data_IF_321105773389
#
_entry.id   IF_321105773389
#
_cell.length_a   1.000
_cell.length_b   1.000
_cell.length_c   1.000
_cell.angle_alpha   90.00
_cell.angle_beta   90.00
_cell.angle_gamma   90.00
#
_symmetry.space_group_name_H-M   'P 1'
#
loop_
_entity.id
_entity.type
_entity.pdbx_description
1 polymer ?
#
# COMPACT_ATOMS: atom_id res chain seq x y z
N UNK A 1 -12.87 5.72 25.48
CA UNK A 1 -13.32 5.39 24.42
C UNK A 1 -11.72 5.01 23.82
N UNK A 2 -11.24 4.37 22.72
CA UNK A 2 -10.15 4.01 22.20
C UNK A 2 -10.33 3.93 20.90
N UNK A 3 -10.03 3.85 20.05
CA UNK A 3 -10.55 3.54 17.92
C UNK A 3 -8.51 3.41 17.79
N UNK A 4 -8.63 2.20 16.99
CA UNK A 4 -7.47 2.35 16.39
C UNK A 4 -7.73 2.40 14.88
N UNK A 5 -7.05 2.65 14.23
CA UNK A 5 -7.09 3.98 12.99
C UNK A 5 -6.14 2.60 11.70
N UNK A 6 -6.39 2.00 10.78
CA UNK A 6 -5.38 1.59 10.26
C UNK A 6 -5.73 1.30 8.59
N UNK A 7 -4.35 2.23 7.67
CA UNK A 7 -5.59 2.31 6.25
C UNK A 7 -4.84 1.12 5.54
N UNK A 8 -6.10 0.10 5.11
CA UNK A 8 -5.83 -0.97 3.99
C UNK A 8 -4.90 -0.32 2.88
N UNK A 9 -3.78 -1.99 2.71
CA UNK A 9 -3.29 -1.73 1.78
C UNK A 9 -2.44 -0.45 1.52
N UNK A 10 -1.80 0.41 2.58
CA UNK A 10 -1.53 1.79 2.46
C UNK A 10 -0.80 1.90 1.59
N UNK A 11 0.65 1.41 1.05
CA UNK A 11 1.06 1.76 -0.27
C UNK A 11 0.52 1.67 -1.54
N UNK A 12 -0.23 -0.03 -1.56
CA UNK A 12 -0.95 0.20 -3.16
C UNK A 12 -2.49 1.14 -3.24
N UNK A 13 -2.53 1.56 -1.96
CA UNK A 13 -3.73 2.65 -1.66
C UNK A 13 -3.00 4.17 -2.25
N UNK A 14 -2.24 4.08 -1.97
CA UNK A 14 -1.07 5.55 -2.30
C UNK A 14 -0.90 5.65 -3.99
N UNK A 15 -0.67 4.95 -4.51
CA UNK A 15 -0.39 4.61 -6.08
C UNK A 15 -1.44 4.45 -6.62
N UNK A 16 -2.58 4.44 -6.35
CA UNK A 16 -3.83 3.86 -6.79
C UNK A 16 -5.11 5.01 -6.43
N UNK A 17 -5.28 5.93 -5.34
CA UNK A 17 -5.97 7.06 -5.16
C UNK A 17 -5.83 7.75 -6.19
N UNK A 18 -5.14 8.17 -7.08
CA UNK A 18 -5.30 9.20 -8.48
C UNK A 18 -5.18 8.86 -9.65
N UNK A 19 -5.26 7.59 -9.73
CA UNK A 19 -5.18 6.44 -10.93
C UNK A 19 -6.71 5.75 -10.97
N UNK A 20 -7.75 6.37 -11.99
CA UNK A 20 -8.92 5.70 -11.64
C UNK A 20 -8.84 4.55 -12.82
N UNK A 21 -7.57 4.74 -13.50
CA UNK A 21 -7.38 3.42 -14.77
C UNK A 21 -6.62 1.94 -13.98
N UNK A 22 -6.59 2.24 -12.63
CA UNK A 22 -6.02 1.11 -11.54
C UNK A 22 -7.16 0.21 -11.11
N UNK A 23 -8.08 0.71 -10.92
CA UNK A 23 -9.59 0.15 -10.65
C UNK A 23 -9.63 -1.12 -10.80
N UNK A 24 -9.88 -2.00 -10.26
CA UNK A 24 -9.66 -3.50 -10.24
C UNK A 24 -8.75 -4.05 -10.69
N UNK A 25 -8.00 -3.65 -10.85
CA UNK A 25 -6.46 -4.25 -11.27
C UNK A 25 -5.29 -4.35 -9.82
N UNK A 26 -5.05 -5.86 -10.22
CA UNK A 26 -4.05 -6.06 -8.99
C UNK A 26 -2.52 -5.75 -8.97
N UNK A 27 -2.51 -4.33 -7.82
CA UNK A 27 -1.53 -3.51 -7.71
C UNK A 27 -0.53 -4.48 -6.57
N UNK A 28 0.67 -4.26 -6.70
CA UNK A 28 1.72 -4.31 -5.77
C UNK A 28 3.21 -3.29 -5.44
N UNK A 29 3.32 -2.86 -4.40
CA UNK A 29 4.38 -2.33 -4.46
C UNK A 29 5.82 -2.85 -4.20
N UNK A 30 6.92 -2.45 -4.49
CA UNK A 30 7.89 -3.59 -4.51
C UNK A 30 8.94 -2.48 -3.19
N UNK A 31 9.70 -3.25 -2.82
CA UNK A 31 10.98 -3.03 -2.03
C UNK A 31 11.74 -2.15 -2.65
N UNK A 32 12.96 -1.26 -1.51
CA UNK A 32 14.11 -0.84 -2.93
C UNK A 32 14.78 -1.82 -3.42
N UNK A 33 15.35 -1.34 -4.61
CA UNK A 33 15.91 -2.04 -5.94
C UNK A 33 14.76 -2.84 -6.52
N UNK A 34 13.51 -2.80 -6.15
CA UNK A 34 12.69 -3.89 -6.30
C UNK A 34 12.78 -5.21 -5.96
N UNK A 35 13.07 -5.37 -4.84
CA UNK A 35 13.88 -6.78 -4.32
C UNK A 35 12.80 -7.83 -4.08
N UNK A 36 11.68 -7.21 -2.91
CA UNK A 36 10.58 -8.17 -2.79
C UNK A 36 9.14 -7.03 -2.41
N UNK A 37 7.96 -7.76 -2.84
CA UNK A 37 6.90 -7.44 -2.45
C UNK A 37 6.57 -6.85 -1.36
N UNK A 38 6.24 -5.63 -0.76
CA UNK A 38 5.93 -4.96 0.27
C UNK A 38 4.40 -4.49 0.46
N UNK A 39 3.79 -3.89 -0.01
CA UNK A 39 2.59 -3.93 -0.61
C UNK A 39 1.85 -4.67 -1.58
N UNK A 40 0.90 -5.02 -1.09
CA UNK A 40 -0.26 -5.60 -2.29
C UNK A 40 -1.86 -5.07 -2.17
N UNK A 41 -2.62 -5.27 -3.20
CA UNK A 41 -4.09 -4.32 -3.14
C UNK A 41 -4.80 -5.82 -2.70
N UNK A 42 -6.37 -5.46 -2.95
CA UNK A 42 -6.72 -6.59 -2.27
C UNK A 42 -6.79 -7.72 -3.87
N UNK A 43 -6.42 -7.13 -5.04
CA UNK A 43 -6.98 -7.84 -6.21
C UNK A 43 -5.52 -8.60 -5.90
N UNK A 44 -4.50 -8.22 -5.86
CA UNK A 44 -2.99 -8.88 -5.97
C UNK A 44 -3.39 -9.88 -4.53
N UNK A 45 -3.36 -9.55 -3.67
CA UNK A 45 -4.07 -10.91 -2.65
C UNK A 45 -4.91 -12.01 -3.03
N UNK A 46 -5.68 -11.79 -3.74
CA UNK A 46 -6.90 -12.46 -4.37
C UNK A 46 -6.10 -13.58 -5.52
N UNK A 47 -5.63 -12.88 -6.56
CA UNK A 47 -4.30 -13.62 -7.57
C UNK A 47 -3.16 -14.14 -6.87
N UNK A 48 -3.16 -14.23 -5.66
CA UNK A 48 -2.32 -15.61 -4.86
C UNK A 48 -0.82 -14.66 -5.19
N UNK A 49 -0.52 -13.20 -5.00
CA UNK A 49 1.23 -12.97 -4.67
C UNK A 49 0.95 -12.68 -3.44
N UNK A 50 1.96 -13.54 -3.18
CA UNK A 50 2.84 -13.77 -1.52
C UNK A 50 3.19 -12.36 -1.45
N UNK A 51 3.13 -11.75 0.11
CA UNK A 51 3.91 -10.61 0.91
C UNK A 51 5.25 -11.10 1.16
N UNK A 52 6.61 -9.96 0.88
CA UNK A 52 7.76 -10.35 1.13
C UNK A 52 8.76 -11.21 0.31
N UNK A 53 7.44 -12.12 -0.43
CA UNK A 53 8.50 -12.97 -1.43
C UNK A 53 9.20 -12.34 -2.27
N UNK A 54 10.54 -12.18 -2.45
CA UNK A 54 11.26 -11.80 -3.66
C UNK A 54 10.33 -11.75 -5.26
N UNK A 55 10.36 -10.32 -5.69
CA UNK A 55 10.03 -10.53 -7.20
C UNK A 55 10.12 -11.36 -8.18
N UNK A 56 11.50 -11.64 -8.19
CA UNK A 56 11.75 -12.77 -9.34
C UNK A 56 11.56 -13.96 -9.45
N UNK A 57 11.15 -14.08 -8.56
CA UNK A 57 10.71 -15.99 -7.95
C UNK A 57 8.90 -15.79 -8.04
N UNK A 58 8.38 -14.50 -7.92
CA UNK A 58 6.88 -14.23 -9.08
C UNK A 58 6.61 -13.89 -10.20
N UNK A 59 7.68 -13.87 -10.76
CA UNK A 59 7.33 -12.98 -12.11
C UNK A 59 6.55 -13.60 -13.51
N UNK A 60 6.38 -14.99 -13.53
CA UNK A 60 5.43 -15.81 -14.15
C UNK A 60 4.10 -15.62 -13.76
N UNK A 61 3.66 -15.35 -12.28
CA UNK A 61 2.24 -15.28 -11.59
C UNK A 61 2.31 -13.79 -11.99
N UNK A 62 3.07 -12.73 -11.77
CA UNK A 62 2.30 -11.10 -12.22
C UNK A 62 2.25 -11.46 -13.52
N UNK A 63 2.92 -11.53 -14.38
CA UNK A 63 2.84 -11.71 -15.94
C UNK A 63 1.35 -12.53 -16.07
N UNK A 64 1.12 -13.53 -15.93
CA UNK A 64 -0.19 -14.46 -15.70
C UNK A 64 -1.62 -13.43 -15.16
N UNK A 65 -1.51 -13.03 -14.16
CA UNK A 65 -2.21 -11.88 -13.41
C UNK A 65 -2.21 -10.75 -14.25
N UNK A 66 -1.62 -10.14 -14.59
CA UNK A 66 -1.60 -8.54 -15.33
C UNK A 66 -1.61 -7.43 -14.27
N UNK A 67 -0.32 -8.28 -13.22
CA UNK A 67 0.04 -7.30 -12.04
C UNK A 67 0.50 -6.11 -12.42
N UNK A 68 0.16 -4.97 -12.25
CA UNK A 68 0.91 -3.73 -11.93
C UNK A 68 1.95 -3.31 -11.10
N UNK A 69 3.26 -2.86 -11.02
CA UNK A 69 4.15 -3.07 -10.34
C UNK A 69 4.41 -1.33 -9.80
N UNK A 70 4.79 -0.88 -8.83
CA UNK A 70 5.80 0.10 -8.26
C UNK A 70 6.51 -0.22 -7.67
N UNK A 71 7.72 0.82 -7.82
CA UNK A 71 9.19 1.06 -7.20
C UNK A 71 8.47 1.70 -5.84
N UNK A 72 8.95 1.76 -4.83
CA UNK A 72 8.69 2.51 -3.08
C UNK A 72 8.43 3.73 -3.66
N UNK A 73 8.00 4.78 -3.23
CA UNK A 73 7.87 5.81 -3.42
C UNK A 73 7.55 6.92 -2.26
N UNK A 74 8.66 6.67 -0.96
CA UNK A 74 8.52 7.11 0.31
C UNK A 74 8.15 8.59 0.03
N UNK A 75 8.71 9.61 -0.76
CA UNK A 75 8.28 10.84 -0.76
C UNK A 75 6.44 11.00 -0.30
N UNK A 76 5.71 10.17 -1.41
CA UNK A 76 4.39 9.83 -1.80
C UNK A 76 4.16 9.01 -0.44
N UNK A 77 4.39 8.37 -0.14
CA UNK A 77 3.82 7.72 1.06
C UNK A 77 4.01 8.70 2.40
N UNK A 78 4.78 8.91 2.46
CA UNK A 78 5.03 9.90 4.09
C UNK A 78 3.83 11.59 3.63
N UNK A 79 3.57 12.28 2.28
CA UNK A 79 2.62 12.83 2.36
C UNK A 79 1.07 12.48 2.27
N UNK A 80 0.66 11.27 1.98
CA UNK A 80 -0.29 10.57 2.12
C UNK A 80 -0.91 10.46 3.56
N UNK A 81 0.35 9.96 4.55
CA UNK A 81 0.13 9.13 6.13
C UNK A 81 -0.10 10.53 6.45
N UNK A 82 0.71 11.75 6.02
CA UNK A 82 0.69 12.92 6.97
C UNK A 82 -0.83 13.82 6.92
N UNK A 83 -1.75 13.78 5.60
CA UNK A 83 -2.71 13.84 5.45
C UNK A 83 -3.76 12.80 6.37
N UNK A 84 -3.71 12.30 6.57
CA UNK A 84 -4.64 11.00 6.94
C UNK A 84 -4.54 11.13 8.61
N UNK A 85 -3.39 11.34 9.41
CA UNK A 85 -3.21 11.91 10.73
C UNK A 85 -3.31 13.05 11.20
N UNK A 86 -3.45 14.12 10.17
CA UNK A 86 -4.17 15.37 10.35
C UNK A 86 -5.70 15.43 10.49
N UNK A 87 -6.33 14.56 9.22
CA UNK A 87 -7.46 14.65 9.28
C UNK A 87 -7.91 13.84 11.12
N UNK A 88 -7.09 12.68 11.39
CA UNK A 88 -7.69 12.11 12.32
C UNK A 88 -7.28 13.13 13.95
N UNK A 89 -6.24 13.72 13.78
CA UNK A 89 -6.20 15.32 14.72
C UNK A 89 -6.84 16.10 14.82
N UNK A 90 -8.43 16.24 13.25
CA UNK A 90 -9.23 17.08 13.74
C UNK A 90 -10.39 16.67 14.18
N UNK A 91 -10.64 14.94 14.38
CA UNK A 91 -11.19 14.54 14.59
C UNK A 91 -11.48 13.61 15.97
N UNK A 92 -10.45 14.02 16.66
CA UNK A 92 -10.12 13.87 18.31
C UNK A 92 -9.51 14.39 18.84
N UNK A 93 -9.50 14.40 20.00
CA UNK A 93 -8.72 15.46 21.12
C UNK A 93 -6.89 15.08 21.01
N UNK A 94 -6.96 13.77 20.97
CA UNK A 94 -5.72 13.21 21.36
C UNK A 94 -5.71 11.93 19.69
N UNK A 95 -4.35 11.71 19.58
CA UNK A 95 -3.93 10.56 18.18
C UNK A 95 -2.50 10.29 19.08
N UNK A 96 -2.28 9.00 18.59
CA UNK A 96 -1.01 8.47 19.02
C UNK A 96 -0.83 7.75 17.38
N UNK A 97 0.34 8.83 17.05
CA UNK A 97 1.26 7.78 15.68
C UNK A 97 2.40 6.43 15.70
N UNK A 98 1.53 5.16 15.64
CA UNK A 98 2.21 4.23 15.83
C UNK A 98 3.09 4.01 14.58
N UNK A 99 2.86 4.33 13.35
CA UNK A 99 3.48 3.80 12.42
C UNK A 99 3.14 4.72 10.87
N UNK A 100 3.54 4.37 9.61
CA UNK A 100 2.87 5.51 8.74
C UNK A 100 1.46 5.23 8.30
N UNK A 101 0.59 4.16 8.36
CA UNK A 101 -0.37 4.06 8.28
C UNK A 101 -1.71 3.47 9.61
N UNK A 102 -1.05 3.77 10.62
CA UNK A 102 -1.37 3.47 11.71
C UNK A 102 -1.68 4.38 13.37
N UNK A 103 -2.72 4.52 13.79
CA UNK A 103 -2.42 5.51 15.05
C UNK A 103 -4.29 5.43 15.53
#
# INVERSE_FOLDING_TARGET
MFALVDVNSFYASCETVFRPDLRGRPVVVLSNNDGCVIARSAEAKAAGIAMGEPFFKQKELFRRAGVVCFSSNYELYADMSSRVMTTLEEMSPRVEIYSIDEA
#
